data_IF_126502677208
#
_entry.id   IF_126502677208
#
_cell.length_a   1.000
_cell.length_b   1.000
_cell.length_c   1.000
_cell.angle_alpha   90.00
_cell.angle_beta   90.00
_cell.angle_gamma   90.00
#
_symmetry.space_group_name_H-M   'P 1'
#
loop_
_entity.id
_entity.type
_entity.pdbx_description
1 polymer ?
#
# COMPACT_ATOMS: atom_id res chain seq x y z
N UNK A 1 1.90 -0.37 12.57
CA UNK A 1 2.54 0.15 12.02
C UNK A 1 4.14 0.12 12.18
N UNK A 2 3.81 -0.40 11.33
CA UNK A 2 5.58 -0.88 11.30
C UNK A 2 6.12 -0.62 9.94
N UNK A 3 7.47 -0.27 10.07
CA UNK A 3 8.41 0.39 8.42
C UNK A 3 9.30 -0.81 7.77
N UNK A 4 9.33 -0.91 6.56
CA UNK A 4 9.87 -2.23 6.05
C UNK A 4 10.98 -1.28 4.73
N UNK A 5 11.78 -2.08 4.89
CA UNK A 5 13.09 -1.81 3.71
C UNK A 5 13.03 -2.26 2.66
N UNK A 6 13.46 -2.05 1.52
CA UNK A 6 13.05 -2.88 0.20
C UNK A 6 13.60 -3.78 -0.18
N UNK A 7 14.54 -4.64 0.72
CA UNK A 7 14.61 -6.20 0.99
C UNK A 7 13.56 -6.96 1.11
N UNK A 8 12.87 -6.79 2.71
CA UNK A 8 11.98 -6.66 3.07
C UNK A 8 9.87 -6.91 2.19
N UNK A 9 10.37 -5.49 1.24
CA UNK A 9 9.08 -5.58 0.38
C UNK A 9 9.75 -6.39 -0.53
N UNK A 10 10.82 -6.81 -1.14
CA UNK A 10 10.84 -7.88 -2.42
C UNK A 10 10.58 -8.96 -1.53
N UNK A 11 10.81 -9.48 -0.35
CA UNK A 11 10.67 -10.66 -0.03
C UNK A 11 9.23 -10.96 0.30
N UNK A 12 8.19 -9.34 0.60
CA UNK A 12 6.37 -9.84 0.71
C UNK A 12 6.50 -10.06 -0.83
N UNK A 13 6.40 -9.08 -1.91
CA UNK A 13 5.98 -9.12 -3.27
C UNK A 13 6.57 -10.13 -4.62
N UNK A 14 7.55 -10.85 -3.69
CA UNK A 14 8.07 -11.47 -4.72
C UNK A 14 8.28 -10.86 -6.33
N UNK A 15 9.25 -8.98 -5.80
CA UNK A 15 9.39 -8.72 -7.08
C UNK A 15 10.82 -8.10 -7.30
N UNK A 16 11.47 -8.42 -8.28
CA UNK A 16 12.92 -7.36 -8.20
C UNK A 16 12.71 -6.02 -7.98
N UNK A 17 14.01 -5.61 -7.08
CA UNK A 17 13.95 -4.22 -7.00
C UNK A 17 13.75 -3.04 -7.82
N UNK A 18 13.97 -3.65 -9.16
CA UNK A 18 13.85 -2.67 -10.39
C UNK A 18 12.55 -2.35 -10.98
N UNK A 19 11.90 -3.82 -10.28
CA UNK A 19 10.31 -3.98 -11.26
C UNK A 19 9.57 -2.53 -9.92
N UNK A 20 9.84 -3.17 -8.97
CA UNK A 20 9.07 -1.93 -7.80
C UNK A 20 9.65 -0.62 -8.00
N UNK A 21 11.26 0.12 -8.04
CA UNK A 21 11.48 1.31 -8.58
C UNK A 21 10.81 1.39 -9.97
N UNK A 22 10.28 0.98 -11.30
CA UNK A 22 9.66 1.24 -11.81
C UNK A 22 8.52 1.16 -11.70
N UNK A 23 7.47 0.59 -11.11
CA UNK A 23 6.16 0.71 -10.68
C UNK A 23 6.32 1.84 -9.90
N UNK A 24 6.90 2.51 -9.18
CA UNK A 24 7.11 3.38 -8.60
C UNK A 24 6.88 4.76 -9.67
N UNK A 25 8.05 4.95 -10.12
CA UNK A 25 7.60 5.62 -11.47
C UNK A 25 6.64 5.60 -12.21
N UNK A 26 6.24 5.02 -12.21
CA UNK A 26 4.53 4.76 -13.13
C UNK A 26 3.67 4.72 -12.37
N UNK A 27 4.11 5.56 -10.61
CA UNK A 27 2.64 5.65 -10.21
C UNK A 27 1.87 4.45 -9.70
N UNK A 28 2.16 3.15 -9.63
CA UNK A 28 1.02 1.73 -9.63
C UNK A 28 2.11 1.12 -8.03
N UNK A 29 2.94 1.93 -7.55
CA UNK A 29 3.48 0.64 -6.32
C UNK A 29 3.24 1.93 -5.15
N UNK A 30 3.29 1.47 -3.44
CA UNK A 30 3.56 2.81 -2.65
C UNK A 30 4.85 3.32 -2.70
N UNK A 31 4.64 4.81 -2.20
CA UNK A 31 6.02 5.46 -1.92
C UNK A 31 6.61 5.23 -1.09
N UNK A 32 8.16 4.92 -1.33
CA UNK A 32 9.09 5.26 -0.13
C UNK A 32 8.85 6.75 0.25
N UNK A 33 8.68 6.97 2.05
CA UNK A 33 8.92 7.43 2.89
C UNK A 33 10.66 7.61 4.10
N UNK A 34 10.99 8.43 3.84
CA UNK A 34 12.26 8.82 4.32
C UNK A 34 12.30 8.54 6.17
N UNK A 35 13.13 7.41 6.27
CA UNK A 35 13.33 7.25 7.77
C UNK A 35 14.73 7.97 8.49
N UNK A 36 15.33 7.90 7.36
CA UNK A 36 16.78 8.63 7.67
C UNK A 36 17.37 9.25 6.44
N UNK A 37 18.15 10.10 6.68
CA UNK A 37 19.07 11.03 5.45
C UNK A 37 19.63 9.92 4.20
N UNK A 38 19.98 8.58 4.57
CA UNK A 38 20.35 7.86 3.53
C UNK A 38 19.61 6.27 3.63
N UNK A 39 18.19 6.29 4.42
CA UNK A 39 17.17 5.24 4.34
C UNK A 39 15.99 5.79 3.39
N UNK A 40 15.35 5.28 2.96
CA UNK A 40 13.93 4.71 2.90
C UNK A 40 13.38 4.07 3.39
N UNK A 41 11.97 3.86 3.78
CA UNK A 41 11.16 2.46 3.86
C UNK A 41 9.51 2.82 3.31
N UNK A 42 8.89 1.62 3.50
CA UNK A 42 7.16 1.86 3.48
C UNK A 42 6.85 1.07 4.37
N UNK A 43 5.49 1.68 4.52
CA UNK A 43 4.61 1.16 5.46
C UNK A 43 4.62 -0.38 5.38
N UNK A 44 4.29 -1.37 6.21
CA UNK A 44 4.13 -2.63 5.96
C UNK A 44 2.94 -2.88 5.40
N UNK A 45 2.08 -1.81 6.31
CA UNK A 45 0.03 -2.12 6.13
C UNK A 45 0.26 -1.10 4.59
N UNK A 46 0.67 -0.03 4.31
CA UNK A 46 0.50 0.29 2.20
C UNK A 46 0.89 -0.85 1.41
N UNK A 47 2.00 -1.61 1.99
CA UNK A 47 2.19 -3.06 0.82
C UNK A 47 1.46 -3.66 1.09
N UNK A 48 0.53 -4.33 2.27
CA UNK A 48 -0.48 -5.36 2.27
C UNK A 48 -1.44 -4.79 1.84
N UNK A 49 -1.76 -3.69 1.56
CA UNK A 49 -3.26 -2.61 1.04
C UNK A 49 -2.80 -3.05 -0.03
N UNK A 50 -1.71 -2.89 -0.96
CA UNK A 50 -1.06 -2.76 -2.46
C UNK A 50 -1.27 -4.34 -3.16
N UNK A 51 -1.05 -5.69 -1.87
CA UNK A 51 -1.43 -6.24 -2.66
C UNK A 51 -2.37 -7.18 -2.44
N UNK A 52 -3.48 -6.62 -1.11
CA UNK A 52 -5.03 -6.96 -1.67
C UNK A 52 -5.69 -6.34 -2.34
N UNK A 53 -5.47 -5.21 -2.93
CA UNK A 53 -5.61 -4.99 -4.48
C UNK A 53 -5.40 -5.45 -5.30
N UNK A 54 -4.23 -6.08 -5.54
CA UNK A 54 -3.48 -6.66 -7.23
C UNK A 54 -4.11 -8.38 -6.39
N UNK A 55 -4.58 -8.63 -5.35
CA UNK A 55 -4.85 -10.04 -5.34
C UNK A 55 -6.55 -10.04 -5.50
N UNK A 56 -7.25 -8.62 -5.85
CA UNK A 56 -8.85 -8.67 -6.07
C UNK A 56 -9.55 -8.86 -5.15
N UNK A 57 -8.55 -8.50 -3.79
CA UNK A 57 -10.05 -8.21 -2.52
C UNK A 57 -9.47 -6.72 -2.09
N UNK A 58 -10.91 -6.35 -3.04
CA UNK A 58 -11.08 -5.37 -2.20
C UNK A 58 -11.70 -5.06 -1.01
N UNK A 59 -11.18 -4.10 0.19
CA UNK A 59 -11.65 -4.05 1.15
C UNK A 59 -13.30 -3.64 0.80
N UNK A 60 -14.05 -4.85 1.48
CA UNK A 60 -15.41 -4.56 1.76
C UNK A 60 -15.80 -3.00 2.04
N UNK A 61 -16.22 -2.19 0.87
CA UNK A 61 -16.51 -0.60 1.18
C UNK A 61 -18.39 -1.40 1.13
N UNK A 62 -18.71 -2.09 2.69
CA UNK A 62 -20.04 -2.38 2.77
C UNK A 62 -20.06 -2.66 4.53
N UNK A 63 -19.97 -1.37 5.07
CA UNK A 63 -20.82 -1.35 6.22
C UNK A 63 -20.70 0.30 6.72
N UNK A 64 -21.35 1.10 6.04
CA UNK A 64 -22.15 2.14 6.67
C UNK A 64 -23.23 3.09 6.05
N UNK A 65 -24.27 2.16 5.87
CA UNK A 65 -25.89 2.54 5.61
C UNK A 65 -26.36 2.68 7.28
N UNK A 66 -27.34 3.75 6.74
CA UNK A 66 -28.17 4.17 7.89
C UNK A 66 -27.90 4.81 8.80
N UNK A 67 -28.48 6.04 9.08
CA UNK A 67 -29.49 6.75 8.81
C UNK A 67 -29.44 8.71 8.74
N UNK A 68 -30.01 9.49 8.53
CA UNK A 68 -30.97 10.30 8.73
C UNK A 68 -31.97 10.64 7.28
N UNK A 69 -32.77 9.99 7.20
CA UNK A 69 -34.15 10.93 6.00
C UNK A 69 -34.57 11.85 7.14
N UNK A 70 -35.19 12.97 6.67
CA UNK A 70 -36.39 13.98 6.92
C UNK A 70 -36.72 14.83 5.68
N UNK A 71 -37.43 14.46 4.70
CA UNK A 71 -38.29 15.61 4.32
C UNK A 71 -39.32 16.45 5.23
N UNK A 72 -39.27 17.93 4.93
CA UNK A 72 -40.85 18.21 5.83
C UNK A 72 -40.43 19.70 4.72
#
# INVERSE_FOLDING_TARGET
>A
MKAIRIKQVIEKVSLSQSTIYKMIAEGGFPKPFQLAPNRVGWLEEDIDAWLAVKAGRKAESEDLRVAESAPA
#
